data_IF_686850831290
#
_entry.id   IF_686850831290
#
_cell.length_a   1.000
_cell.length_b   1.000
_cell.length_c   1.000
_cell.angle_alpha   90.00
_cell.angle_beta   90.00
_cell.angle_gamma   90.00
#
_symmetry.space_group_name_H-M   'P 1'
#
loop_
_entity.id
_entity.type
_entity.pdbx_description
1 polymer ?
#
# COMPACT_ATOMS: atom_id res chain seq x y z
N UNK A 1 25.86 -34.09 36.96
CA UNK A 1 24.48 -33.57 37.30
C UNK A 1 23.48 -33.49 36.20
N UNK A 2 22.30 -34.01 36.31
CA UNK A 2 21.49 -34.03 35.31
C UNK A 2 20.07 -32.51 35.56
N UNK A 3 20.18 -31.72 34.97
CA UNK A 3 19.08 -31.03 35.18
C UNK A 3 18.17 -31.46 33.82
N UNK A 4 16.84 -32.14 34.44
CA UNK A 4 15.79 -32.47 33.45
C UNK A 4 14.84 -30.98 33.10
N UNK A 5 14.72 -31.08 32.02
CA UNK A 5 13.62 -30.06 31.60
C UNK A 5 12.03 -30.40 31.40
N UNK A 6 11.86 -29.59 32.39
CA UNK A 6 9.81 -29.83 32.26
C UNK A 6 9.42 -29.49 30.81
N UNK A 7 8.67 -29.93 29.99
CA UNK A 7 7.59 -29.49 29.29
C UNK A 7 6.67 -29.47 30.09
N UNK A 8 5.63 -28.14 30.05
CA UNK A 8 4.43 -27.44 30.55
C UNK A 8 3.85 -27.38 29.03
N UNK A 9 3.09 -27.92 28.85
CA UNK A 9 1.57 -28.33 28.16
C UNK A 9 0.67 -27.73 28.23
N UNK A 10 0.46 -25.97 28.17
CA UNK A 10 -0.49 -25.86 28.43
C UNK A 10 -1.63 -25.71 27.34
N UNK A 11 -2.48 -26.77 27.24
CA UNK A 11 -3.57 -27.01 26.34
C UNK A 11 -5.18 -25.69 26.55
N UNK A 12 -5.01 -24.43 25.77
CA UNK A 12 -5.87 -23.33 25.96
C UNK A 12 -7.32 -24.04 25.17
N UNK A 13 -8.01 -24.12 25.84
CA UNK A 13 -9.45 -24.77 25.49
C UNK A 13 -10.17 -23.82 24.65
N UNK A 14 -10.81 -24.17 23.52
CA UNK A 14 -11.62 -23.44 22.23
C UNK A 14 -13.19 -23.55 22.70
N UNK A 15 -13.10 -22.04 23.01
CA UNK A 15 -14.83 -21.51 23.80
C UNK A 15 -15.41 -21.25 22.21
N UNK A 16 -16.36 -22.23 21.62
CA UNK A 16 -17.46 -21.86 20.72
C UNK A 16 -18.20 -21.04 21.27
N UNK A 17 -18.76 -19.48 20.17
CA UNK A 17 -19.51 -18.92 20.87
C UNK A 17 -21.13 -18.97 19.56
N UNK A 18 -21.61 -19.02 19.73
CA UNK A 18 -22.46 -19.39 18.49
C UNK A 18 -23.12 -17.89 17.52
N UNK A 19 -23.34 -18.30 16.38
CA UNK A 19 -23.48 -16.77 15.65
C UNK A 19 -25.54 -16.64 16.24
N UNK A 20 -25.82 -15.51 15.73
CA UNK A 20 -27.48 -14.79 15.93
C UNK A 20 -28.09 -15.10 14.21
N UNK A 21 -29.01 -15.85 14.15
CA UNK A 21 -29.56 -15.77 13.19
C UNK A 21 -31.00 -14.34 13.22
N UNK A 22 -30.96 -13.73 12.44
CA UNK A 22 -32.45 -13.39 12.35
C UNK A 22 -32.54 -12.43 10.79
N UNK A 23 -33.40 -13.55 10.00
CA UNK A 23 -34.39 -13.82 9.73
C UNK A 23 -35.11 -12.28 8.93
N UNK A 24 -35.55 -11.97 7.72
CA UNK A 24 -37.06 -11.79 7.32
C UNK A 24 -37.37 -10.18 7.74
N UNK A 25 -37.36 -10.02 6.14
CA UNK A 25 -39.05 -9.15 5.73
C UNK A 25 -38.91 -8.32 4.94
N UNK A 26 -38.58 -8.55 3.41
CA UNK A 26 -40.06 -8.32 2.64
C UNK A 26 -40.73 -6.69 2.07
N UNK A 27 -40.78 -6.80 0.51
CA UNK A 27 -41.86 -6.10 0.33
C UNK A 27 -41.92 -4.71 0.09
N UNK A 28 -41.93 -3.53 -0.74
CA UNK A 28 -42.36 -3.61 -2.02
C UNK A 28 -42.65 -2.60 -2.68
N UNK A 29 -42.61 -2.91 -3.99
CA UNK A 29 -43.75 -2.26 -5.84
C UNK A 29 -42.91 -1.26 -6.80
N UNK A 30 -42.35 -1.62 -7.50
CA UNK A 30 -42.73 -0.86 -8.75
C UNK A 30 -44.50 -0.23 -8.88
N UNK A 31 -44.84 0.96 -9.36
CA UNK A 31 -44.26 0.82 -11.37
C UNK A 31 -44.23 2.58 -11.56
N UNK A 32 -43.87 2.06 -13.17
CA UNK A 32 -43.88 3.30 -14.20
C UNK A 32 -43.60 5.22 -14.21
N UNK A 33 -42.85 5.11 -15.43
CA UNK A 33 -44.25 5.52 -16.67
C UNK A 33 -43.04 6.65 -17.53
N UNK A 34 -42.61 6.13 -18.63
CA UNK A 34 -41.98 6.87 -19.93
C UNK A 34 -42.45 7.87 -20.09
N UNK A 35 -42.43 9.03 -21.04
CA UNK A 35 -42.19 8.34 -22.22
C UNK A 35 -40.88 9.07 -23.65
N UNK A 36 -40.78 8.54 -24.42
CA UNK A 36 -39.69 9.15 -25.62
C UNK A 36 -39.84 10.20 -26.14
N UNK A 37 -39.01 10.52 -26.35
CA UNK A 37 -39.10 11.73 -27.30
C UNK A 37 -37.98 11.40 -28.07
N UNK A 38 -37.54 11.54 -29.51
CA UNK A 38 -36.77 11.53 -30.68
C UNK A 38 -36.70 12.71 -31.13
N UNK A 39 -35.71 13.15 -31.47
CA UNK A 39 -35.21 14.31 -32.36
C UNK A 39 -33.78 14.00 -33.21
N UNK A 40 -33.88 13.37 -34.56
CA UNK A 40 -32.88 13.73 -35.59
C UNK A 40 -32.18 15.03 -35.84
N UNK A 41 -30.72 15.02 -35.62
CA UNK A 41 -30.35 16.05 -36.17
C UNK A 41 -29.16 15.83 -36.94
N UNK A 42 -28.85 15.77 -38.05
CA UNK A 42 -27.72 15.44 -38.64
C UNK A 42 -27.06 16.64 -39.91
N UNK A 43 -25.72 17.18 -39.17
CA UNK A 43 -25.32 18.09 -40.49
C UNK A 43 -23.58 17.77 -40.37
N UNK A 44 -23.30 17.47 -41.22
CA UNK A 44 -21.97 17.88 -41.95
C UNK A 44 -20.84 18.27 -41.71
N UNK A 45 -19.51 17.82 -41.56
CA UNK A 45 -18.80 18.31 -42.30
C UNK A 45 -17.31 19.02 -41.07
N UNK A 46 -16.43 18.52 -41.75
CA UNK A 46 -14.85 18.83 -42.19
C UNK A 46 -13.66 19.10 -41.10
N UNK A 47 -12.94 18.52 -40.72
CA UNK A 47 -11.59 18.82 -41.19
C UNK A 47 -10.92 19.86 -40.97
N UNK A 48 -10.06 20.01 -39.57
CA UNK A 48 -8.53 20.48 -39.98
C UNK A 48 -7.51 19.95 -38.87
N UNK A 49 -6.66 19.23 -39.41
CA UNK A 49 -5.43 18.71 -38.60
C UNK A 49 -4.56 19.54 -37.87
N UNK A 50 -4.59 20.04 -36.80
CA UNK A 50 -3.25 20.60 -36.25
C UNK A 50 -2.61 19.82 -35.34
N UNK A 51 -1.59 18.96 -35.67
CA UNK A 51 -0.43 18.42 -35.09
C UNK A 51 0.22 19.73 -34.37
N UNK A 52 -0.19 19.54 -32.67
CA UNK A 52 0.61 19.99 -31.81
C UNK A 52 1.42 19.19 -31.32
N UNK A 53 2.64 18.67 -31.69
CA UNK A 53 3.72 18.09 -31.16
C UNK A 53 3.98 18.93 -29.60
N UNK A 54 3.37 18.66 -28.77
CA UNK A 54 4.15 18.82 -27.58
C UNK A 54 5.28 17.49 -27.07
N UNK A 55 6.12 18.44 -27.51
CA UNK A 55 7.68 17.69 -26.90
C UNK A 55 7.70 17.63 -25.66
N UNK A 56 6.91 16.24 -24.79
CA UNK A 56 6.85 15.96 -23.56
C UNK A 56 8.81 15.56 -23.37
N UNK A 57 9.32 16.73 -22.82
CA UNK A 57 10.49 16.33 -22.20
C UNK A 57 10.76 15.18 -21.07
N UNK A 58 10.75 14.31 -21.67
CA UNK A 58 11.16 12.89 -20.81
C UNK A 58 12.10 12.45 -20.40
N UNK A 59 12.05 13.16 -18.93
CA UNK A 59 13.39 13.13 -17.77
C UNK A 59 13.22 11.26 -17.90
N UNK A 60 15.47 11.32 -17.58
CA UNK A 60 15.53 10.20 -18.09
C UNK A 60 15.38 9.26 -17.23
N UNK A 61 14.75 8.08 -17.10
CA UNK A 61 13.99 6.73 -16.52
C UNK A 61 14.21 6.72 -14.79
N UNK A 62 12.91 7.13 -14.90
CA UNK A 62 12.13 6.89 -13.23
C UNK A 62 11.60 5.69 -13.55
N UNK A 63 12.53 4.45 -14.03
CA UNK A 63 11.51 3.08 -13.71
C UNK A 63 11.49 2.78 -12.65
N UNK A 64 10.18 2.62 -12.78
CA UNK A 64 9.11 1.70 -11.65
C UNK A 64 10.42 0.05 -10.78
N UNK A 65 10.90 0.21 -10.00
CA UNK A 65 11.52 -1.04 -10.10
C UNK A 65 10.64 -1.55 -9.13
N UNK A 66 9.71 -2.89 -9.37
CA UNK A 66 9.03 -3.80 -8.23
C UNK A 66 10.21 -4.72 -8.28
N UNK A 67 10.28 -5.02 -6.93
CA UNK A 67 11.04 -6.02 -6.35
C UNK A 67 10.04 -7.10 -5.19
N UNK A 68 10.39 -8.48 -5.45
CA UNK A 68 9.76 -9.23 -4.71
C UNK A 68 10.44 -9.72 -3.56
N UNK A 69 9.11 -10.13 -2.76
CA UNK A 69 9.54 -10.41 -1.69
C UNK A 69 11.39 -11.02 -1.32
N UNK A 70 12.13 -11.87 -1.90
CA UNK A 70 12.68 -12.54 -1.74
C UNK A 70 13.94 -11.28 -2.16
N UNK A 71 14.07 -10.85 -3.42
CA UNK A 71 14.87 -9.75 -3.27
C UNK A 71 15.27 -8.75 -2.76
N UNK A 72 13.26 -9.00 -2.03
CA UNK A 72 13.43 -7.59 -1.08
C UNK A 72 14.32 -7.54 0.54
N UNK A 73 14.25 -9.07 0.75
CA UNK A 73 14.80 -9.24 2.00
C UNK A 73 16.61 -9.20 1.67
N UNK A 74 16.55 -9.75 0.55
CA UNK A 74 18.75 -9.79 0.09
C UNK A 74 19.05 -7.84 0.32
N UNK A 75 18.37 -7.32 0.03
CA UNK A 75 18.31 -6.06 -0.34
C UNK A 75 18.51 -4.98 0.96
N UNK A 76 17.65 -5.81 1.82
CA UNK A 76 17.60 -5.04 3.49
C UNK A 76 18.65 -5.95 4.12
N UNK A 77 19.01 -6.70 4.17
CA UNK A 77 19.84 -7.94 4.81
C UNK A 77 21.02 -6.84 4.65
N UNK A 78 21.14 -7.16 3.21
CA UNK A 78 23.08 -6.49 2.72
C UNK A 78 23.26 -4.77 3.27
N UNK A 79 22.00 -4.39 3.67
CA UNK A 79 21.76 -3.25 4.21
C UNK A 79 22.06 -1.96 3.25
N UNK A 80 21.63 -2.22 1.83
CA UNK A 80 21.66 -1.55 0.53
C UNK A 80 20.36 -0.78 0.87
N UNK A 81 19.00 -1.47 1.05
CA UNK A 81 17.68 -0.37 0.84
C UNK A 81 17.30 0.10 2.42
N UNK A 82 16.58 0.71 2.21
CA UNK A 82 15.92 1.15 3.83
C UNK A 82 14.44 0.76 3.76
N UNK A 83 14.01 -0.15 4.54
CA UNK A 83 12.39 -0.62 4.37
C UNK A 83 11.62 0.54 5.32
N UNK A 84 11.15 1.22 4.36
CA UNK A 84 9.76 2.35 4.73
C UNK A 84 8.62 1.75 4.33
N UNK A 85 8.18 1.34 5.54
CA UNK A 85 6.58 1.21 5.32
C UNK A 85 5.73 2.29 5.06
N UNK A 86 4.42 2.41 4.71
CA UNK A 86 3.47 3.48 4.58
C UNK A 86 2.32 2.96 4.62
N UNK A 87 2.29 2.77 5.33
CA UNK A 87 0.73 2.03 6.01
C UNK A 87 0.65 2.93 6.96
N UNK A 88 -1.09 3.16 7.69
CA UNK A 88 -0.80 3.80 8.92
C UNK A 88 -0.39 3.25 9.88
N UNK A 89 0.05 4.04 11.26
CA UNK A 89 0.45 3.46 12.01
C UNK A 89 -0.06 2.25 13.06
N UNK A 90 -1.48 2.45 13.05
CA UNK A 90 -2.21 1.47 13.61
C UNK A 90 -2.48 0.05 12.85
N UNK A 91 -2.02 0.02 11.55
CA UNK A 91 -1.77 -0.75 10.72
C UNK A 91 -0.23 -2.32 11.09
N UNK A 92 0.67 -0.99 11.04
CA UNK A 92 1.83 -0.92 11.54
C UNK A 92 2.04 -2.04 12.87
N UNK A 93 1.36 -1.31 13.66
CA UNK A 93 1.32 -1.78 15.07
C UNK A 93 0.87 -3.08 15.66
N UNK A 94 -0.50 -3.42 14.55
CA UNK A 94 -1.57 -4.31 14.88
C UNK A 94 -1.13 -5.77 14.25
N UNK A 95 -1.26 -4.94 12.68
CA UNK A 95 -0.53 -6.17 11.65
C UNK A 95 0.67 -7.01 11.42
N UNK A 96 1.38 -6.16 12.11
CA UNK A 96 3.07 -6.22 12.56
C UNK A 96 4.08 -5.50 11.44
N UNK A 97 5.03 -5.90 11.02
CA UNK A 97 5.78 -5.42 10.62
C UNK A 97 7.05 -5.81 10.36
N UNK A 98 7.61 -5.79 9.33
CA UNK A 98 9.49 -6.13 9.15
C UNK A 98 10.41 -5.53 10.04
N UNK A 99 11.25 -6.03 10.94
CA UNK A 99 11.97 -5.66 11.96
C UNK A 99 13.47 -4.44 11.10
N UNK A 100 13.43 -3.46 12.19
CA UNK A 100 14.27 -2.32 11.42
C UNK A 100 13.30 -1.73 10.21
N UNK A 101 11.57 -1.96 9.77
CA UNK A 101 11.15 -1.17 9.16
C UNK A 101 11.18 0.13 9.72
N UNK A 102 10.75 1.54 8.80
CA UNK A 102 10.52 2.80 8.95
C UNK A 102 8.98 2.97 9.05
N UNK A 103 7.71 3.12 9.71
CA UNK A 103 6.86 3.68 9.88
C UNK A 103 6.64 5.33 9.46
N UNK A 104 6.29 5.44 7.91
CA UNK A 104 5.98 6.69 7.33
C UNK A 104 5.13 6.80 6.76
N UNK A 105 3.59 6.96 7.35
CA UNK A 105 2.47 7.09 7.33
C UNK A 105 2.16 7.73 5.70
N UNK A 106 1.87 7.16 3.97
CA UNK A 106 1.38 7.78 3.01
C UNK A 106 0.12 8.65 2.96
N UNK A 107 -1.20 7.97 3.93
CA UNK A 107 -2.62 8.55 4.44
C UNK A 107 -2.50 8.54 6.12
N UNK A 108 -2.87 9.69 6.32
CA UNK A 108 -2.96 9.78 8.39
C UNK A 108 -4.45 9.37 8.48
N UNK A 109 -5.30 8.95 7.49
CA UNK A 109 -6.43 8.50 7.79
C UNK A 109 -7.15 7.49 6.45
N UNK A 110 -7.88 6.62 6.18
CA UNK A 110 -8.19 6.03 5.64
C UNK A 110 -9.20 5.88 5.22
N UNK A 111 -10.74 6.87 6.10
CA UNK A 111 -11.59 7.12 5.31
C UNK A 111 -12.01 7.22 4.16
N UNK A 112 -13.50 7.32 3.88
CA UNK A 112 -13.73 8.07 2.18
C UNK A 112 -13.91 9.35 2.49
N UNK A 113 -13.33 10.57 1.59
CA UNK A 113 -12.22 9.82 0.95
C UNK A 113 -10.69 9.74 1.65
N UNK A 114 -9.77 8.97 1.56
CA UNK A 114 -8.31 8.78 2.25
C UNK A 114 -7.88 10.02 2.33
N UNK A 115 -7.35 10.89 3.32
CA UNK A 115 -6.72 12.02 3.76
C UNK A 115 -5.01 11.74 3.80
N UNK A 116 -4.63 12.14 2.67
CA UNK A 116 -3.07 12.20 2.14
C UNK A 116 -2.19 12.74 3.71
N UNK A 117 -1.43 12.13 4.23
CA UNK A 117 0.18 13.16 4.51
C UNK A 117 0.62 14.64 4.07
N UNK A 118 -0.06 15.37 4.83
CA UNK A 118 0.64 16.68 4.57
C UNK A 118 1.93 16.22 4.51
N UNK A 119 2.52 16.20 5.85
CA UNK A 119 3.70 16.16 5.88
C UNK A 119 4.72 14.84 5.54
N UNK A 120 4.42 14.08 4.75
CA UNK A 120 5.18 12.90 4.17
C UNK A 120 6.34 13.25 3.71
N UNK A 121 6.55 14.07 2.53
CA UNK A 121 7.91 14.26 2.43
C UNK A 121 9.01 14.92 3.50
N UNK A 122 8.04 15.65 4.07
CA UNK A 122 9.70 16.23 5.09
C UNK A 122 9.92 15.49 6.06
N UNK A 123 8.76 14.11 6.39
CA UNK A 123 8.86 13.34 7.34
C UNK A 123 10.31 12.41 6.62
N UNK A 124 9.94 11.86 5.88
CA UNK A 124 10.90 11.23 4.78
C UNK A 124 12.26 11.98 4.81
N UNK A 125 12.32 13.46 4.32
CA UNK A 125 13.86 13.76 4.17
C UNK A 125 14.30 14.16 5.95
N UNK A 126 13.31 14.21 6.76
CA UNK A 126 13.81 13.68 7.79
C UNK A 126 14.91 12.52 8.44
N UNK A 127 14.71 11.80 8.02
CA UNK A 127 14.93 10.24 8.24
C UNK A 127 15.60 10.26 7.12
N UNK A 128 15.77 10.19 6.27
CA UNK A 128 16.49 10.50 4.71
C UNK A 128 16.61 11.08 3.60
N UNK A 129 17.66 12.45 4.39
CA UNK A 129 18.33 13.62 4.12
C UNK A 129 18.72 14.06 3.08
N UNK A 130 19.45 12.67 2.10
CA UNK A 130 20.32 12.57 0.94
C UNK A 130 19.09 12.10 0.04
N UNK A 131 18.90 12.30 -1.03
CA UNK A 131 17.98 11.88 -1.83
C UNK A 131 17.96 10.63 -2.73
N UNK A 132 19.91 10.46 -3.15
CA UNK A 132 20.18 9.26 -3.26
C UNK A 132 20.14 8.04 -2.69
N UNK A 133 19.56 7.96 -1.40
CA UNK A 133 19.28 7.15 -0.72
C UNK A 133 18.86 5.83 -0.75
N UNK A 134 18.90 4.87 -1.07
CA UNK A 134 18.47 3.62 -1.59
C UNK A 134 17.33 3.40 -0.58
N UNK A 135 15.85 3.75 -1.03
CA UNK A 135 14.60 3.37 -0.13
C UNK A 135 13.68 2.11 -0.93
N UNK A 136 13.65 0.81 -0.12
CA UNK A 136 12.39 0.10 -0.49
C UNK A 136 11.05 0.47 0.38
N UNK A 137 9.80 1.12 -0.73
CA UNK A 137 9.09 1.45 -0.59
C UNK A 137 7.36 -0.02 -0.18
N UNK A 138 6.93 -0.07 1.30
CA UNK A 138 5.78 -0.89 0.86
C UNK A 138 4.46 -0.72 1.34
N UNK A 139 3.74 -1.32 1.01
CA UNK A 139 2.47 -1.02 2.04
C UNK A 139 1.42 -2.55 2.08
N UNK A 140 0.64 -2.48 2.44
CA UNK A 140 -0.41 -3.97 2.28
C UNK A 140 -0.26 -4.61 1.35
N UNK A 141 -0.80 -3.84 0.62
CA UNK A 141 -0.47 -4.84 -0.71
C UNK A 141 -0.58 -4.49 -2.62
N UNK A 142 0.90 -3.03 -1.93
CA UNK A 142 1.41 -2.32 -3.50
C UNK A 142 0.22 -1.27 -4.29
N UNK A 143 -0.71 -0.68 -3.64
CA UNK A 143 -1.50 0.15 -4.04
C UNK A 143 -1.05 1.94 -3.79
N UNK A 144 -0.60 2.19 -2.01
CA UNK A 144 -0.46 3.02 -1.63
C UNK A 144 1.20 3.67 -1.79
N UNK A 145 2.16 2.21 -1.55
CA UNK A 145 3.46 2.58 -2.08
C UNK A 145 3.66 2.63 -3.07
N UNK A 146 2.92 2.04 -4.42
CA UNK A 146 3.13 3.31 -5.60
C UNK A 146 3.28 4.32 -5.81
N UNK A 147 2.09 5.09 -5.25
CA UNK A 147 1.84 6.52 -4.96
C UNK A 147 2.62 7.07 -4.33
N UNK A 148 3.32 6.59 -3.19
CA UNK A 148 3.91 7.25 -2.24
C UNK A 148 5.66 7.02 -2.97
N UNK A 149 6.05 6.18 -3.83
CA UNK A 149 6.82 5.88 -4.39
C UNK A 149 7.51 6.98 -5.86
N UNK A 150 5.52 7.52 -6.29
CA UNK A 150 5.89 8.71 -7.32
C UNK A 150 6.01 9.89 -6.78
N UNK A 151 5.35 10.06 -5.35
CA UNK A 151 5.52 11.76 -4.47
C UNK A 151 7.20 11.75 -4.43
N UNK A 152 7.60 10.62 -4.01
CA UNK A 152 8.92 10.81 -3.50
C UNK A 152 9.92 11.03 -4.72
N UNK A 153 9.49 10.43 -6.03
CA UNK A 153 10.33 10.64 -7.03
C UNK A 153 10.44 12.16 -7.14
N UNK A 154 9.04 12.42 -7.41
CA UNK A 154 8.65 13.94 -7.33
C UNK A 154 9.39 15.16 -6.64
N UNK A 155 9.92 14.41 -5.17
CA UNK A 155 10.30 15.31 -4.65
C UNK A 155 12.04 15.28 -4.85
N UNK A 156 12.29 14.37 -6.00
CA UNK A 156 13.70 13.93 -6.32
C UNK A 156 14.34 12.93 -5.78
N UNK A 157 14.05 12.04 -5.36
CA UNK A 157 14.98 10.61 -4.73
C UNK A 157 14.79 9.84 -6.07
N UNK A 158 16.28 9.23 -6.21
CA UNK A 158 16.39 9.17 -7.38
C UNK A 158 16.63 7.22 -7.45
N UNK A 159 16.65 6.70 -6.33
CA UNK A 159 17.00 5.53 -5.90
C UNK A 159 15.72 4.44 -4.94
N UNK A 160 14.56 4.63 -5.93
CA UNK A 160 13.38 3.93 -4.78
C UNK A 160 12.83 2.59 -5.37
N UNK A 161 12.95 1.45 -5.05
CA UNK A 161 12.00 0.26 -5.56
C UNK A 161 10.66 -0.24 -4.24
N UNK A 162 9.80 -0.64 -5.10
CA UNK A 162 8.25 -0.88 -4.61
C UNK A 162 8.41 -2.73 -4.38
N UNK A 163 8.02 -2.60 -3.09
CA UNK A 163 7.45 -3.98 -2.51
C UNK A 163 6.19 -4.71 -3.16
N UNK A 164 6.69 -5.52 -4.26
CA UNK A 164 5.67 -6.67 -4.94
C UNK A 164 4.45 -7.03 -4.07
N UNK A 165 3.57 -6.98 -4.27
CA UNK A 165 2.36 -7.35 -3.43
C UNK A 165 2.40 -7.08 -1.78
N UNK A 166 3.25 -6.28 -1.65
CA UNK A 166 3.56 -5.19 -0.11
C UNK A 166 3.46 -6.56 0.55
N UNK A 167 3.31 -5.70 2.01
CA UNK A 167 3.37 -6.51 3.12
C UNK A 167 2.23 -7.62 3.06
N UNK A 168 1.39 -8.34 2.16
CA UNK A 168 0.79 -9.28 2.59
C UNK A 168 1.66 -10.67 1.95
N UNK A 169 2.19 -9.89 0.64
CA UNK A 169 3.20 -11.30 0.01
C UNK A 169 4.60 -11.32 1.20
N UNK A 170 4.85 -10.41 1.45
CA UNK A 170 6.03 -10.99 2.37
C UNK A 170 5.53 -11.45 3.67
N UNK A 171 4.43 -11.34 4.43
CA UNK A 171 3.78 -12.02 5.45
C UNK A 171 3.51 -13.44 5.06
N UNK A 172 3.18 -14.12 3.59
CA UNK A 172 3.24 -15.05 3.41
C UNK A 172 4.31 -15.71 3.23
N UNK A 173 5.45 -14.88 2.51
CA UNK A 173 6.78 -15.83 2.61
C UNK A 173 7.53 -15.75 4.07
N UNK A 174 7.59 -14.94 4.98
CA UNK A 174 8.38 -14.82 6.12
C UNK A 174 7.60 -14.27 7.29
N UNK A 175 6.66 -14.85 7.44
CA UNK A 175 6.16 -14.91 8.41
C UNK A 175 6.97 -15.05 9.88
N UNK A 176 7.73 -15.54 10.19
CA UNK A 176 8.37 -15.55 11.14
C UNK A 176 9.67 -14.54 11.69
N UNK A 177 9.55 -13.73 10.73
CA UNK A 177 10.35 -12.31 10.56
C UNK A 177 9.19 -11.23 10.97
N UNK A 178 7.99 -11.57 11.05
CA UNK A 178 7.25 -9.83 11.67
C UNK A 178 7.35 -9.93 12.59
N UNK A 179 7.75 -8.66 13.30
CA UNK A 179 7.59 -8.00 14.64
C UNK A 179 5.79 -7.57 14.84
N UNK A 180 5.67 -7.37 16.10
CA UNK A 180 3.92 -6.62 16.54
C UNK A 180 4.67 -5.71 17.78
N UNK A 181 3.97 -4.76 17.70
CA UNK A 181 3.83 -3.59 18.97
C UNK A 181 4.70 -2.01 18.51
N UNK A 182 5.16 -1.62 19.46
CA UNK A 182 5.60 -0.20 19.27
C UNK A 182 7.19 -0.24 18.20
N UNK A 183 7.40 -0.01 16.85
CA UNK A 183 9.12 -0.40 16.79
C UNK A 183 9.59 0.85 16.14
N UNK A 184 9.10 1.95 17.44
CA UNK A 184 9.40 3.52 17.55
C UNK A 184 10.35 3.58 18.53
#
# INVERSE_FOLDING_TARGET
>A
MRHTFFLSLSLKRMLLSPLPTSSSSARTTTPSGGPKSNRRGLVHASSSSSSSSSSSSSSPNAQKLLVKPQKALELIQSQKYAYVDVRTKHEFETVGHHKNSTCIPYFVSMGPPPEVNPDFIKEVEMKFPRKDCPLLIGCAAGGRSAKASATLREAGYTNIADLEGGFKAWAIEFGDMIETGCGC
#
